data_IF_522811945617
#
_entry.id   IF_522811945617
#
_cell.length_a   1.000
_cell.length_b   1.000
_cell.length_c   1.000
_cell.angle_alpha   90.00
_cell.angle_beta   90.00
_cell.angle_gamma   90.00
#
_symmetry.space_group_name_H-M   'P 1'
#
loop_
_entity.id
_entity.type
_entity.pdbx_description
1 polymer ?
#
# COMPACT_ATOMS: atom_id res chain seq x y z
N UNK A 1 61.06 -25.78 37.30
CA UNK A 1 60.37 -24.73 37.64
C UNK A 1 59.84 -23.68 36.72
N UNK A 2 58.82 -24.38 36.35
CA UNK A 2 58.58 -23.24 34.78
C UNK A 2 57.20 -23.12 35.19
N UNK A 3 56.70 -21.77 35.29
CA UNK A 3 55.51 -21.08 35.92
C UNK A 3 54.40 -21.04 34.44
N UNK A 4 53.24 -21.87 34.74
CA UNK A 4 52.40 -21.72 33.62
C UNK A 4 51.73 -20.40 33.86
N UNK A 5 51.48 -19.47 32.87
CA UNK A 5 49.92 -17.61 32.79
C UNK A 5 49.38 -18.62 31.99
N UNK A 6 48.17 -18.89 33.42
CA UNK A 6 46.98 -18.60 32.81
C UNK A 6 46.01 -17.73 32.09
N UNK A 7 46.34 -17.49 31.08
CA UNK A 7 45.45 -16.00 30.56
C UNK A 7 44.13 -16.01 30.72
N UNK A 8 43.30 -15.36 31.25
CA UNK A 8 41.91 -15.68 31.64
C UNK A 8 41.27 -14.86 30.46
N UNK A 9 40.55 -15.48 29.20
CA UNK A 9 40.08 -15.21 27.97
C UNK A 9 38.53 -14.34 29.03
N UNK A 10 38.50 -13.54 28.56
CA UNK A 10 36.88 -12.61 29.60
C UNK A 10 36.34 -12.73 27.48
N UNK A 11 35.24 -13.29 27.93
CA UNK A 11 33.88 -13.81 26.82
C UNK A 11 33.77 -12.40 26.93
N UNK A 12 33.78 -11.35 25.65
CA UNK A 12 33.09 -10.25 25.66
C UNK A 12 31.71 -10.59 25.13
N UNK A 13 30.57 -11.14 26.09
CA UNK A 13 29.13 -10.70 25.45
C UNK A 13 29.47 -9.83 24.46
N UNK A 14 29.50 -10.13 22.97
CA UNK A 14 28.72 -9.38 22.14
C UNK A 14 26.88 -9.00 22.08
N UNK A 15 26.70 -7.83 22.35
CA UNK A 15 25.18 -7.48 22.21
C UNK A 15 24.67 -8.19 21.04
N UNK A 16 23.74 -9.16 21.15
CA UNK A 16 23.01 -9.55 20.25
C UNK A 16 22.05 -8.35 19.45
N UNK A 17 22.62 -7.92 18.09
CA UNK A 17 21.94 -6.87 17.14
C UNK A 17 20.41 -7.67 16.92
N UNK A 18 19.46 -6.98 17.91
CA UNK A 18 17.95 -7.33 17.47
C UNK A 18 17.76 -6.83 15.78
N UNK A 19 17.85 -7.83 15.32
CA UNK A 19 16.99 -7.77 13.79
C UNK A 19 15.40 -7.22 14.13
N UNK A 20 15.40 -5.78 14.18
CA UNK A 20 14.26 -4.76 13.96
C UNK A 20 13.55 -5.23 12.85
N UNK A 21 12.56 -6.18 13.07
CA UNK A 21 12.11 -6.24 11.51
C UNK A 21 11.35 -5.19 11.11
N UNK A 22 10.88 -5.03 9.99
CA UNK A 22 10.37 -3.23 9.61
C UNK A 22 8.94 -3.74 8.87
N UNK A 23 8.33 -4.57 9.89
CA UNK A 23 6.70 -4.89 9.59
C UNK A 23 6.59 -4.95 10.85
N UNK A 24 6.29 -3.64 11.56
CA UNK A 24 5.38 -3.33 12.61
C UNK A 24 4.16 -2.59 12.07
N UNK A 25 3.08 -3.03 12.01
CA UNK A 25 1.75 -2.59 11.50
C UNK A 25 1.56 -1.13 12.07
N UNK A 26 2.51 -0.36 11.80
CA UNK A 26 2.38 0.81 12.21
C UNK A 26 1.07 1.74 11.43
N UNK A 27 -0.27 1.98 12.52
CA UNK A 27 -1.15 2.93 12.16
C UNK A 27 -0.68 4.41 11.64
N UNK A 28 -0.89 4.09 11.07
CA UNK A 28 -0.86 5.39 9.60
C UNK A 28 -1.25 6.50 11.07
N UNK A 29 -0.27 7.51 11.45
CA UNK A 29 -0.57 8.37 12.17
C UNK A 29 -0.43 9.92 11.63
N UNK A 30 -0.97 10.91 11.89
CA UNK A 30 -0.37 12.64 11.65
C UNK A 30 0.39 12.88 13.32
N UNK A 31 1.58 13.77 13.25
CA UNK A 31 2.29 13.67 14.78
C UNK A 31 1.44 14.82 15.47
N UNK A 32 1.31 14.34 16.37
CA UNK A 32 0.30 15.11 17.40
C UNK A 32 0.77 16.50 17.45
N UNK A 33 1.75 17.13 17.16
CA UNK A 33 2.43 18.39 17.19
C UNK A 33 0.90 19.15 15.98
N UNK A 34 0.70 18.86 14.86
CA UNK A 34 0.03 19.18 13.73
C UNK A 34 -1.41 19.47 14.31
N UNK A 35 -1.91 19.16 15.79
CA UNK A 35 -3.25 19.05 16.07
C UNK A 35 -3.18 20.85 16.77
N UNK A 36 -2.06 21.64 17.07
CA UNK A 36 -2.16 22.68 17.03
C UNK A 36 -2.72 23.70 15.56
N UNK A 37 -2.41 23.07 14.62
CA UNK A 37 -2.34 23.39 13.42
C UNK A 37 -3.68 23.36 13.36
N UNK A 38 -4.65 22.48 13.45
CA UNK A 38 -6.20 22.06 13.12
C UNK A 38 -6.89 23.32 14.24
N UNK A 39 -6.40 23.69 15.60
CA UNK A 39 -7.42 24.39 16.49
C UNK A 39 -7.19 25.50 15.94
N UNK A 40 -5.71 26.14 15.38
CA UNK A 40 -5.58 26.97 14.91
C UNK A 40 -6.39 27.72 13.49
N UNK A 41 -6.48 27.19 12.83
CA UNK A 41 -6.96 27.28 11.40
C UNK A 41 -8.41 26.49 10.93
N UNK A 42 -8.54 25.73 11.38
CA UNK A 42 -10.29 24.25 11.27
C UNK A 42 -10.83 24.96 11.75
N UNK A 43 -10.58 24.49 12.89
CA UNK A 43 -11.78 24.14 13.91
C UNK A 43 -12.57 25.20 14.56
N UNK A 44 -12.52 26.30 14.31
CA UNK A 44 -13.47 27.37 14.34
C UNK A 44 -14.81 27.53 13.10
N UNK A 45 -14.51 26.69 12.46
CA UNK A 45 -15.50 26.41 11.44
C UNK A 45 -16.05 24.95 11.12
N UNK A 46 -15.07 23.95 11.78
CA UNK A 46 -15.23 22.93 11.18
C UNK A 46 -15.33 21.89 12.55
N UNK A 47 -15.54 22.45 13.45
CA UNK A 47 -16.23 21.98 14.89
C UNK A 47 -17.28 20.89 14.89
N UNK A 48 -17.51 20.06 15.90
CA UNK A 48 -19.09 19.68 16.01
C UNK A 48 -20.35 20.53 16.32
N UNK A 49 -20.07 21.96 16.30
CA UNK A 49 -20.93 23.17 16.28
C UNK A 49 -21.95 23.41 15.40
N UNK A 50 -20.66 23.87 14.52
CA UNK A 50 -20.53 24.81 13.13
C UNK A 50 -20.38 24.21 12.21
N UNK A 51 -20.23 23.08 11.65
CA UNK A 51 -19.76 21.76 10.69
C UNK A 51 -20.09 22.28 9.26
N UNK A 52 -19.41 23.03 9.41
CA UNK A 52 -19.30 24.19 7.56
C UNK A 52 -19.32 23.11 6.66
N UNK A 53 -19.92 23.38 6.07
CA UNK A 53 -19.80 22.43 5.01
C UNK A 53 -20.52 20.95 5.13
N UNK A 54 -20.81 20.47 6.06
CA UNK A 54 -21.27 19.07 6.83
C UNK A 54 -19.82 18.48 6.88
N UNK A 55 -18.69 19.44 7.41
CA UNK A 55 -17.18 18.95 7.76
C UNK A 55 -17.23 19.00 9.26
N UNK A 56 -17.11 18.14 10.43
CA UNK A 56 -16.46 18.04 11.57
C UNK A 56 -15.64 17.22 11.78
N UNK A 57 -14.24 18.05 12.00
CA UNK A 57 -12.79 17.59 12.07
C UNK A 57 -12.43 17.65 13.79
N UNK A 58 -13.45 17.96 14.85
CA UNK A 58 -13.19 17.81 16.26
C UNK A 58 -13.08 16.32 16.82
N UNK A 59 -13.89 15.48 15.76
CA UNK A 59 -13.65 14.22 15.96
C UNK A 59 -12.62 13.14 15.54
N UNK A 60 -12.06 13.95 14.49
CA UNK A 60 -11.32 13.06 13.41
C UNK A 60 -10.29 13.00 14.08
N UNK A 61 -9.88 11.34 14.29
CA UNK A 61 -8.79 10.86 14.75
C UNK A 61 -7.72 11.40 13.76
N UNK A 62 -6.86 11.15 14.42
CA UNK A 62 -5.13 11.61 13.47
C UNK A 62 -4.55 10.19 13.37
N UNK A 63 -4.88 9.04 13.75
CA UNK A 63 -4.99 8.10 13.14
C UNK A 63 -5.76 7.58 12.44
N UNK A 64 -5.38 7.02 11.07
CA UNK A 64 -5.97 6.64 9.66
C UNK A 64 -6.13 5.25 9.96
N UNK A 65 -7.29 4.38 10.56
CA UNK A 65 -7.78 2.80 10.30
C UNK A 65 -8.91 2.98 9.77
N UNK A 66 -9.31 3.25 8.95
CA UNK A 66 -10.29 3.13 8.11
C UNK A 66 -10.19 4.53 6.56
N UNK A 67 -11.24 3.67 5.46
CA UNK A 67 -11.00 4.22 4.40
C UNK A 67 -12.33 5.69 4.36
N UNK A 68 -13.03 5.31 5.62
CA UNK A 68 -13.66 7.40 5.58
C UNK A 68 -13.04 8.21 6.17
N UNK A 69 -11.93 7.29 7.08
CA UNK A 69 -11.50 8.66 7.58
C UNK A 69 -10.26 9.11 6.46
N UNK A 70 -9.42 8.29 6.20
CA UNK A 70 -8.49 8.16 5.26
C UNK A 70 -9.36 9.08 3.94
N UNK A 71 -10.52 9.57 3.72
CA UNK A 71 -11.54 10.17 2.44
C UNK A 71 -11.17 11.59 2.84
N UNK A 72 -11.55 11.58 4.36
CA UNK A 72 -11.82 13.28 5.10
C UNK A 72 -10.84 13.64 5.19
N UNK A 73 -8.88 13.43 5.53
CA UNK A 73 -8.18 13.42 5.38
C UNK A 73 -7.61 13.96 3.88
N UNK A 74 -8.10 12.97 2.75
CA UNK A 74 -7.57 14.02 1.86
C UNK A 74 -8.29 14.88 1.19
N UNK A 75 -9.26 14.73 1.85
CA UNK A 75 -10.15 15.93 1.44
C UNK A 75 -9.30 17.13 2.08
N UNK A 76 -8.98 17.51 3.49
CA UNK A 76 -8.44 18.19 3.67
C UNK A 76 -6.87 18.99 3.18
N UNK A 77 -6.69 17.77 2.83
CA UNK A 77 -5.14 17.95 1.93
C UNK A 77 -5.26 18.54 0.55
N UNK A 78 -6.65 18.25 0.19
CA UNK A 78 -7.08 18.84 -1.35
C UNK A 78 -7.27 20.38 -0.94
N UNK A 79 -8.17 20.66 -0.63
CA UNK A 79 -8.63 22.43 0.11
C UNK A 79 -7.30 23.02 0.16
N UNK A 80 -6.40 22.12 1.15
CA UNK A 80 -5.59 23.46 1.93
C UNK A 80 -4.51 23.55 0.15
N UNK A 81 -4.03 22.57 -0.45
CA UNK A 81 -3.67 22.43 -1.54
C UNK A 81 -3.93 23.28 -2.76
N UNK A 82 -5.63 23.46 -2.69
CA UNK A 82 -6.02 24.07 -3.75
C UNK A 82 -6.10 25.68 -3.21
N UNK A 83 -5.80 26.19 -1.82
CA UNK A 83 -5.68 27.01 -1.43
C UNK A 83 -7.70 27.78 -1.11
N UNK A 84 -8.11 26.47 -1.46
CA UNK A 84 -9.72 27.04 -0.37
C UNK A 84 -9.97 27.26 0.96
N UNK A 85 -9.25 26.92 1.27
CA UNK A 85 -9.08 26.79 2.70
C UNK A 85 -7.36 27.05 3.27
N UNK A 86 -7.74 28.20 4.63
CA UNK A 86 -8.64 28.54 5.15
C UNK A 86 -9.07 29.73 4.00
N UNK A 87 -10.07 30.20 4.25
CA UNK A 87 -11.15 31.16 2.90
C UNK A 87 -10.11 32.71 3.57
N UNK A 88 -10.21 33.64 2.62
CA UNK A 88 -9.21 34.86 2.54
C UNK A 88 -9.63 35.75 3.41
N UNK A 89 -10.73 35.76 4.21
CA UNK A 89 -11.32 36.38 5.73
C UNK A 89 -11.00 35.20 6.77
N UNK A 90 -10.17 34.66 6.46
CA UNK A 90 -9.79 34.17 8.18
C UNK A 90 -8.30 34.06 8.41
N UNK A 91 -7.93 34.21 9.10
CA UNK A 91 -6.21 33.90 9.56
C UNK A 91 -5.83 32.72 8.55
N UNK A 92 -4.65 33.11 8.22
CA UNK A 92 -3.91 32.24 6.90
C UNK A 92 -2.81 31.83 7.99
N UNK A 93 -2.00 30.57 8.24
CA UNK A 93 -0.92 29.43 8.24
C UNK A 93 0.11 30.33 7.19
N UNK A 94 1.36 30.38 8.10
CA UNK A 94 2.63 30.52 7.32
C UNK A 94 2.87 30.41 6.37
N UNK A 95 3.35 30.53 5.52
CA UNK A 95 3.45 29.40 4.10
C UNK A 95 4.80 27.99 4.82
N UNK A 96 5.93 28.28 5.55
CA UNK A 96 6.43 27.50 5.87
C UNK A 96 5.26 26.26 7.21
N UNK A 97 4.82 26.69 7.81
CA UNK A 97 3.69 26.16 8.85
C UNK A 97 3.14 25.27 8.16
N UNK A 98 2.08 25.55 7.09
CA UNK A 98 1.48 24.82 5.90
C UNK A 98 1.71 23.70 5.29
N UNK A 99 3.34 24.29 4.74
CA UNK A 99 4.26 23.41 4.11
C UNK A 99 4.46 22.03 5.12
N UNK A 100 4.64 22.23 6.02
CA UNK A 100 5.27 21.23 7.01
C UNK A 100 4.07 20.85 7.45
N UNK A 101 3.18 21.17 7.55
CA UNK A 101 1.86 20.29 7.95
C UNK A 101 1.52 19.56 6.54
N UNK A 102 1.09 20.11 5.26
CA UNK A 102 0.76 19.32 4.47
C UNK A 102 2.08 18.50 4.02
N UNK A 103 3.22 18.17 3.82
CA UNK A 103 4.14 17.23 3.71
C UNK A 103 3.80 16.32 4.37
N UNK A 104 3.45 16.10 6.57
CA UNK A 104 3.40 15.39 6.90
C UNK A 104 1.86 14.34 6.61
N UNK A 105 1.17 15.48 6.15
CA UNK A 105 -0.44 14.87 6.29
C UNK A 105 0.05 14.00 4.55
N UNK A 106 0.70 14.51 3.67
CA UNK A 106 0.83 13.63 2.33
C UNK A 106 2.01 12.42 2.40
N UNK A 107 2.42 12.14 3.46
CA UNK A 107 3.44 11.48 3.55
C UNK A 107 2.63 10.33 4.43
N UNK A 108 1.61 10.32 5.81
CA UNK A 108 0.60 9.95 6.48
C UNK A 108 -0.46 9.21 5.75
N UNK A 109 -0.97 9.70 4.36
CA UNK A 109 -1.76 9.62 3.67
C UNK A 109 -1.05 8.67 2.51
N UNK A 110 0.17 8.66 2.28
CA UNK A 110 0.78 7.59 1.54
C UNK A 110 0.90 6.04 2.62
N UNK A 111 1.84 6.54 3.48
CA UNK A 111 0.87 4.99 4.70
C UNK A 111 -0.45 4.72 4.61
N UNK A 112 -1.72 5.57 4.98
CA UNK A 112 -2.65 5.17 5.31
C UNK A 112 -3.17 4.42 3.74
N UNK A 113 -2.82 4.99 2.52
CA UNK A 113 -3.40 4.03 1.14
C UNK A 113 -2.49 2.65 1.22
N UNK A 114 -1.22 2.67 1.69
CA UNK A 114 -0.60 1.00 2.01
C UNK A 114 -1.22 0.41 2.94
N UNK A 115 -1.66 0.61 4.15
CA UNK A 115 -2.31 -0.21 5.25
C UNK A 115 -3.93 -0.71 4.71
N UNK A 116 -4.67 0.24 4.23
CA UNK A 116 -5.84 -0.01 3.86
C UNK A 116 -5.68 -0.41 2.65
N UNK A 117 -4.90 -0.94 1.80
CA UNK A 117 -5.11 -1.62 0.64
C UNK A 117 -5.76 -2.99 0.81
N UNK A 118 -6.11 -3.67 -0.17
CA UNK A 118 -6.69 -5.18 -0.25
C UNK A 118 -6.19 -5.76 -0.02
N UNK A 119 -4.90 -5.66 0.58
CA UNK A 119 -3.79 -6.81 0.80
C UNK A 119 -2.98 -6.28 1.79
N UNK A 120 -3.71 -4.80 2.72
CA UNK A 120 -2.83 -4.67 3.78
C UNK A 120 -1.69 -4.39 3.76
N UNK A 121 -1.21 -3.77 2.55
CA UNK A 121 0.20 -3.34 2.38
C UNK A 121 1.01 -4.53 2.07
N UNK A 122 0.54 -5.70 2.23
CA UNK A 122 1.59 -6.76 1.58
C UNK A 122 1.34 -6.74 -0.02
N UNK A 123 2.96 -7.06 -0.48
CA UNK A 123 2.72 -7.86 -2.40
C UNK A 123 2.46 -9.12 -1.91
N UNK A 124 1.07 -9.20 -2.40
CA UNK A 124 1.12 -10.50 -2.49
C UNK A 124 1.43 -11.12 -4.14
N UNK A 125 1.89 -12.32 -4.41
CA UNK A 125 2.79 -13.26 -5.18
C UNK A 125 1.46 -13.48 -5.58
N UNK A 126 0.50 -12.74 -6.45
CA UNK A 126 -0.23 -13.25 -8.04
C UNK A 126 0.62 -13.96 -9.17
N UNK A 127 -0.99 -14.67 -9.48
CA UNK A 127 -0.53 -15.28 -10.63
C UNK A 127 -0.72 -14.44 -11.75
N UNK A 128 -0.56 -14.87 -13.33
CA UNK A 128 -1.06 -14.13 -14.17
C UNK A 128 -2.41 -14.62 -14.30
N UNK A 129 -3.50 -13.82 -14.52
CA UNK A 129 -4.61 -14.09 -14.73
C UNK A 129 -4.83 -14.25 -16.40
N UNK A 130 -6.03 -15.09 -16.42
CA UNK A 130 -6.42 -15.37 -18.40
C UNK A 130 -5.71 -14.85 -19.32
N UNK A 131 -6.31 -13.32 -19.04
CA UNK A 131 -5.85 -12.76 -20.26
C UNK A 131 -4.52 -12.16 -20.22
N UNK A 132 -4.16 -12.07 -19.08
CA UNK A 132 -2.28 -11.55 -19.03
C UNK A 132 -1.90 -12.95 -19.68
N UNK A 133 -1.93 -13.98 -19.39
CA UNK A 133 -1.41 -15.40 -20.00
C UNK A 133 -1.82 -15.68 -21.45
N UNK A 134 -2.63 -15.57 -21.54
CA UNK A 134 -3.14 -15.46 -23.11
C UNK A 134 -1.88 -14.76 -24.15
N UNK A 135 -2.23 -13.00 -23.58
CA UNK A 135 -1.30 -12.40 -24.40
C UNK A 135 0.68 -12.45 -24.08
N UNK A 136 0.66 -13.10 -23.22
CA UNK A 136 1.75 -13.57 -22.71
C UNK A 136 2.41 -14.87 -23.89
N UNK A 137 1.56 -15.34 -23.90
CA UNK A 137 2.02 -16.32 -24.72
C UNK A 137 1.71 -15.93 -26.39
N UNK A 138 0.61 -15.56 -26.51
CA UNK A 138 0.34 -14.94 -28.11
C UNK A 138 1.50 -13.79 -28.33
N UNK A 139 2.14 -13.01 -27.52
CA UNK A 139 3.32 -12.36 -27.79
C UNK A 139 4.76 -13.20 -27.89
N UNK A 140 4.80 -14.25 -27.55
CA UNK A 140 5.99 -14.81 -27.77
C UNK A 140 6.30 -15.83 -29.05
N UNK A 141 4.68 -16.44 -29.22
CA UNK A 141 4.60 -17.62 -30.19
C UNK A 141 3.71 -17.24 -30.85
N UNK A 142 3.09 -16.00 -30.94
CA UNK A 142 2.49 -15.73 -32.89
C UNK A 142 1.17 -16.19 -33.05
N UNK A 143 0.48 -16.56 -31.83
CA UNK A 143 -1.06 -16.83 -31.85
C UNK A 143 -1.84 -16.76 -30.52
N UNK A 144 -2.77 -16.93 -30.46
CA UNK A 144 -3.47 -16.88 -29.12
C UNK A 144 -3.91 -18.50 -28.55
N UNK A 145 -3.49 -18.84 -27.89
CA UNK A 145 -3.92 -19.73 -27.29
C UNK A 145 -5.38 -20.11 -26.34
N UNK A 146 -5.83 -21.45 -26.47
CA UNK A 146 -6.84 -21.51 -25.48
C UNK A 146 -6.93 -21.58 -24.26
N UNK A 147 -7.39 -20.78 -23.34
CA UNK A 147 -6.88 -20.75 -21.95
C UNK A 147 -7.83 -20.82 -20.45
N UNK A 148 -9.04 -21.09 -21.44
CA UNK A 148 -10.47 -21.32 -20.54
C UNK A 148 -10.26 -22.99 -19.46
N UNK A 149 -9.18 -23.24 -19.81
CA UNK A 149 -8.48 -24.36 -18.83
C UNK A 149 -8.18 -24.21 -17.74
N UNK A 150 -7.30 -22.60 -16.93
CA UNK A 150 -6.69 -22.06 -16.56
C UNK A 150 -8.17 -21.50 -15.40
N UNK A 151 -7.61 -21.24 -14.23
CA UNK A 151 -8.59 -20.77 -13.25
C UNK A 151 -9.19 -19.55 -13.23
N UNK A 152 -10.50 -19.22 -13.17
CA UNK A 152 -11.14 -17.78 -13.22
C UNK A 152 -10.31 -16.88 -12.23
N UNK A 153 -10.37 -15.29 -12.82
CA UNK A 153 -9.76 -14.25 -12.39
C UNK A 153 -10.34 -13.40 -10.94
N UNK A 154 -11.35 -14.12 -10.89
CA UNK A 154 -12.43 -13.01 -9.97
C UNK A 154 -14.10 -13.38 -9.82
N UNK A 155 -14.29 -12.95 -8.77
CA UNK A 155 -16.42 -13.14 -8.24
C UNK A 155 -16.45 -12.28 -9.79
N UNK A 156 -18.18 -12.48 -9.46
CA UNK A 156 -18.95 -11.35 -9.87
C UNK A 156 -18.79 -10.09 -9.90
N UNK A 157 -18.81 -8.97 -10.80
CA UNK A 157 -18.85 -7.56 -10.48
C UNK A 157 -17.01 -7.05 -9.91
N UNK A 158 -16.37 -7.99 -10.17
CA UNK A 158 -14.77 -7.73 -9.61
C UNK A 158 -13.91 -7.06 -10.59
N UNK A 159 -12.64 -6.40 -10.56
CA UNK A 159 -11.84 -6.67 -11.76
C UNK A 159 -11.02 -7.90 -11.65
N UNK A 160 -10.47 -8.40 -13.25
CA UNK A 160 -9.45 -9.44 -12.90
C UNK A 160 -8.31 -9.20 -12.46
N UNK A 161 -8.07 -8.21 -12.35
CA UNK A 161 -6.13 -7.60 -11.84
C UNK A 161 -6.51 -7.54 -10.02
N UNK A 162 -7.40 -8.02 -9.29
CA UNK A 162 -7.07 -8.07 -7.92
C UNK A 162 -5.99 -8.97 -7.36
N UNK A 163 -5.42 -8.73 -7.38
CA UNK A 163 -4.10 -9.47 -6.95
C UNK A 163 -4.54 -10.32 -5.46
N UNK A 164 -5.11 -10.07 -4.75
CA UNK A 164 -5.76 -10.81 -3.64
C UNK A 164 -6.93 -12.05 -3.92
N UNK A 165 -7.57 -11.89 -5.05
CA UNK A 165 -8.16 -13.31 -5.48
C UNK A 165 -7.29 -14.14 -6.80
N UNK A 166 -5.90 -14.05 -6.74
CA UNK A 166 -5.22 -14.22 -7.54
C UNK A 166 -3.92 -15.05 -7.07
N UNK A 167 -4.87 -15.90 -6.07
CA UNK A 167 -3.27 -16.88 -5.37
C UNK A 167 -3.32 -17.78 -5.98
N UNK A 168 -1.81 -18.49 -6.03
CA UNK A 168 -1.62 -19.88 -6.88
C UNK A 168 -1.11 -20.94 -6.06
N UNK A 169 -1.89 -22.42 -6.32
CA UNK A 169 -1.24 -23.69 -5.49
C UNK A 169 -0.90 -24.32 -6.53
N UNK A 170 -0.16 -25.89 -5.98
CA UNK A 170 0.26 -26.06 -6.76
C UNK A 170 -0.16 -27.25 -8.38
N UNK A 171 -1.75 -27.32 -8.02
CA UNK A 171 -2.68 -27.69 -8.85
C UNK A 171 -2.50 -26.59 -10.15
N UNK A 172 -2.94 -25.19 -9.77
CA UNK A 172 -2.65 -23.86 -11.09
C UNK A 172 -1.56 -24.08 -11.27
N UNK A 173 -0.45 -24.22 -10.83
CA UNK A 173 0.97 -24.41 -11.45
C UNK A 173 1.12 -25.22 -12.44
N UNK A 174 0.47 -26.97 -12.12
CA UNK A 174 0.60 -27.77 -12.89
C UNK A 174 -0.57 -27.61 -14.41
N UNK A 175 -1.23 -26.86 -13.91
CA UNK A 175 -2.36 -26.22 -15.41
C UNK A 175 -1.64 -25.43 -16.07
N UNK A 176 -1.07 -24.33 -15.29
CA UNK A 176 -0.22 -23.73 -16.67
C UNK A 176 0.93 -24.11 -17.09
N UNK A 177 1.65 -25.16 -16.43
CA UNK A 177 2.61 -25.26 -16.88
C UNK A 177 1.76 -26.56 -18.22
N UNK A 178 0.86 -27.10 -18.65
CA UNK A 178 0.36 -28.00 -19.34
C UNK A 178 0.01 -27.28 -20.27
N UNK A 179 -0.67 -26.01 -20.19
CA UNK A 179 -0.84 -25.19 -21.30
C UNK A 179 -0.14 -24.67 -21.77
N UNK A 180 0.99 -24.07 -21.03
CA UNK A 180 2.64 -23.85 -22.14
C UNK A 180 3.29 -24.67 -22.36
N UNK A 181 2.91 -25.77 -22.11
CA UNK A 181 4.21 -27.03 -23.30
C UNK A 181 3.17 -27.08 -24.00
N UNK A 182 1.85 -27.30 -24.38
CA UNK A 182 0.73 -27.78 -25.11
C UNK A 182 1.05 -26.70 -26.42
N UNK A 183 0.72 -25.09 -26.29
CA UNK A 183 1.39 -23.82 -27.01
C UNK A 183 2.32 -24.22 -27.63
N UNK A 184 3.55 -24.32 -26.98
CA UNK A 184 4.81 -24.64 -27.43
C UNK A 184 4.75 -25.91 -29.00
N UNK A 185 3.75 -26.83 -28.13
CA UNK A 185 4.01 -28.35 -29.29
C UNK A 185 3.07 -27.55 -30.35
N UNK A 186 2.10 -26.69 -30.01
CA UNK A 186 1.42 -26.21 -31.59
C UNK A 186 2.47 -25.23 -32.06
N UNK A 187 2.89 -24.52 -31.52
CA UNK A 187 4.15 -23.62 -32.38
C UNK A 187 4.66 -24.55 -32.84
N UNK A 188 5.56 -25.63 -32.98
CA UNK A 188 6.58 -26.13 -33.03
C UNK A 188 5.52 -27.02 -34.63
N UNK A 189 4.30 -27.49 -34.29
CA UNK A 189 4.01 -28.13 -35.21
C UNK A 189 3.37 -26.68 -36.72
N UNK A 190 3.03 -25.38 -36.21
CA UNK A 190 2.54 -24.55 -36.84
C UNK A 190 4.05 -23.77 -38.05
N UNK A 191 5.29 -24.52 -37.01
CA UNK A 191 6.54 -24.16 -37.80
C UNK A 191 7.32 -25.19 -38.82
N UNK A 192 6.83 -26.13 -38.84
CA UNK A 192 7.18 -27.40 -39.89
C UNK A 192 6.50 -27.08 -41.23
N UNK A 193 5.28 -26.14 -41.29
CA UNK A 193 4.07 -26.36 -42.03
C UNK A 193 4.32 -25.42 -43.13
#
# INVERSE_FOLDING_TARGET
MRLAFFTLIAIRLLPHLASANPTDDLIPELPDEHFDFLSAYCLDCHDSLTEKGSVNLEDLSFQITNIQEAELWQKVLNTMNSGEMPPEDKKQPDEDEKADFLDALAQTMVDARRSLSDTGGEITMRRLNRREYQNSIASLLGFEPDVSSLPVDGGAGTFDTVGASQFISSDQIEQYLKLGRSAIGEWIQRQAT
#
